data_IF_136828911528
#
_entry.id   IF_136828911528
#
_cell.length_a   1.000
_cell.length_b   1.000
_cell.length_c   1.000
_cell.angle_alpha   90.00
_cell.angle_beta   90.00
_cell.angle_gamma   90.00
#
_symmetry.space_group_name_H-M   'P 1'
#
loop_
_entity.id
_entity.type
_entity.pdbx_description
1 polymer ?
#
# COMPACT_ATOMS: atom_id res chain seq x y z
N UNK A 1 -13.59 -2.84 18.05
CA UNK A 1 -12.30 -2.57 17.17
C UNK A 1 -11.43 -1.39 18.17
N UNK A 2 -10.45 -2.10 18.67
CA UNK A 2 -9.76 -1.65 19.98
C UNK A 2 -7.94 -1.50 19.02
N UNK A 3 -7.98 -0.24 18.84
CA UNK A 3 -7.11 0.53 18.09
C UNK A 3 -5.79 0.94 18.95
N UNK A 4 -4.83 -1.28 18.59
CA UNK A 4 -3.60 -1.02 19.29
C UNK A 4 -2.39 -0.11 18.85
N UNK A 5 -2.50 0.57 18.02
CA UNK A 5 -1.12 1.25 17.64
C UNK A 5 -2.39 2.85 17.80
N UNK A 6 -1.11 3.95 18.60
CA UNK A 6 -0.92 5.29 18.60
C UNK A 6 -1.88 6.00 18.05
N UNK A 7 -2.65 6.83 18.31
CA UNK A 7 -3.54 7.82 17.19
C UNK A 7 -2.48 8.15 16.23
N UNK A 8 -1.24 8.87 16.70
CA UNK A 8 -0.30 9.34 15.56
C UNK A 8 0.40 9.03 14.48
N UNK A 9 0.54 8.32 15.41
CA UNK A 9 0.99 6.62 13.73
C UNK A 9 0.16 6.22 13.11
N UNK A 10 -1.08 6.11 13.65
CA UNK A 10 -2.27 5.97 12.48
C UNK A 10 -2.40 6.77 11.14
N UNK A 11 -2.42 8.31 11.86
CA UNK A 11 -2.77 9.34 11.02
C UNK A 11 -1.64 9.69 10.37
N UNK A 12 -0.47 9.67 10.63
CA UNK A 12 0.43 9.58 9.54
C UNK A 12 0.72 8.37 8.60
N UNK A 13 0.96 7.23 9.11
CA UNK A 13 0.36 5.87 8.20
C UNK A 13 -0.50 6.35 7.05
N UNK A 14 -1.62 6.58 7.74
CA UNK A 14 -2.90 7.24 6.63
C UNK A 14 -2.45 8.09 5.47
N UNK A 15 -1.87 9.21 6.10
CA UNK A 15 -1.50 10.22 5.19
C UNK A 15 -0.51 9.92 4.25
N UNK A 16 0.54 8.72 4.26
CA UNK A 16 1.85 8.26 3.88
C UNK A 16 1.34 7.72 2.70
N UNK A 17 -0.05 6.57 3.28
CA UNK A 17 -0.43 5.77 2.02
C UNK A 17 -1.42 6.74 1.07
N UNK A 18 -2.31 7.31 2.11
CA UNK A 18 -3.20 8.48 0.75
C UNK A 18 -2.32 9.06 -0.37
N UNK A 19 -1.55 9.62 0.26
CA UNK A 19 -0.41 10.61 -0.73
C UNK A 19 0.03 9.23 -1.78
N UNK A 20 0.94 8.22 -1.21
CA UNK A 20 1.45 7.09 -1.98
C UNK A 20 0.67 6.86 -3.10
N UNK A 21 -0.89 6.28 -2.72
CA UNK A 21 -1.86 6.09 -3.75
C UNK A 21 -2.37 6.48 -5.09
N UNK A 22 -2.19 8.10 -4.48
CA UNK A 22 -2.29 9.04 -5.39
C UNK A 22 -1.48 9.81 -6.61
N UNK A 23 -0.16 9.33 -5.79
CA UNK A 23 1.14 9.47 -6.96
C UNK A 23 0.71 8.52 -7.70
N UNK A 24 0.70 7.08 -7.48
CA UNK A 24 0.26 5.68 -7.93
C UNK A 24 -0.60 5.84 -9.33
N UNK A 25 -1.24 7.04 -9.19
CA UNK A 25 -2.56 7.04 -10.52
C UNK A 25 -3.56 6.16 -9.97
N UNK A 26 -3.89 5.57 -8.87
CA UNK A 26 -4.66 4.38 -8.46
C UNK A 26 -4.54 3.52 -7.33
N UNK A 27 -5.24 2.80 -7.00
CA UNK A 27 -5.32 2.26 -5.71
C UNK A 27 -4.86 0.52 -5.99
N UNK A 28 -4.27 0.13 -5.18
CA UNK A 28 -3.84 -1.52 -5.30
C UNK A 28 -5.16 -2.74 -6.21
N UNK A 29 -6.07 -2.14 -5.37
CA UNK A 29 -7.39 -3.05 -5.73
C UNK A 29 -7.63 -2.81 -7.32
N UNK A 30 -7.89 -1.35 -8.28
CA UNK A 30 -8.12 -0.89 -9.10
C UNK A 30 -7.06 -0.95 -10.18
N UNK A 31 -5.72 -0.94 -10.00
CA UNK A 31 -4.67 -2.18 -10.57
C UNK A 31 -4.71 -3.46 -10.87
N UNK A 32 -5.10 -4.14 -9.71
CA UNK A 32 -5.19 -5.57 -9.69
C UNK A 32 -6.20 -5.73 -10.03
N UNK A 33 -7.51 -5.45 -10.04
CA UNK A 33 -8.41 -6.09 -10.83
C UNK A 33 -8.74 -5.77 -12.55
N UNK A 34 -8.66 -4.33 -13.09
CA UNK A 34 -8.99 -3.99 -14.28
C UNK A 34 -7.41 -4.14 -15.06
N UNK A 35 -6.35 -3.97 -14.11
CA UNK A 35 -5.18 -4.15 -14.80
C UNK A 35 -4.46 -5.51 -15.15
N UNK A 36 -4.90 -6.21 -14.16
CA UNK A 36 -4.22 -7.26 -14.21
C UNK A 36 -4.62 -8.28 -15.56
N UNK A 37 -6.01 -7.74 -15.45
CA UNK A 37 -7.45 -8.54 -16.83
C UNK A 37 -6.83 -8.07 -17.84
N UNK A 38 -6.16 -6.77 -18.33
CA UNK A 38 -5.80 -6.24 -19.36
C UNK A 38 -4.14 -6.63 -19.52
N UNK A 39 -3.66 -7.48 -19.18
CA UNK A 39 -1.72 -8.22 -18.91
C UNK A 39 -1.10 -6.56 -19.30
N UNK A 40 -1.04 -5.65 -18.96
CA UNK A 40 -0.53 -4.37 -18.54
C UNK A 40 0.94 -4.43 -17.81
N UNK A 41 1.77 -4.70 -18.48
CA UNK A 41 3.31 -4.37 -18.08
C UNK A 41 3.41 -3.44 -16.96
N UNK A 42 2.61 -2.24 -16.77
CA UNK A 42 2.89 -1.42 -16.15
C UNK A 42 2.16 -1.34 -14.81
N UNK A 43 0.58 -1.96 -14.87
CA UNK A 43 -0.17 -2.47 -14.08
C UNK A 43 0.64 -3.02 -13.12
N UNK A 44 1.11 -4.37 -13.50
CA UNK A 44 2.15 -5.37 -12.82
C UNK A 44 2.84 -4.61 -12.13
N UNK A 45 3.51 -4.05 -12.87
CA UNK A 45 4.97 -2.95 -11.80
C UNK A 45 4.32 -2.16 -10.68
N UNK A 46 2.96 -1.60 -10.95
CA UNK A 46 2.49 -0.93 -9.64
C UNK A 46 2.48 -1.66 -8.85
N UNK A 47 1.39 -2.75 -9.01
CA UNK A 47 1.23 -3.83 -8.23
C UNK A 47 2.00 -4.45 -6.94
N UNK A 48 3.10 -5.14 -7.87
CA UNK A 48 4.58 -5.76 -7.43
C UNK A 48 4.93 -4.08 -6.25
N UNK A 49 4.96 -3.40 -6.99
CA UNK A 49 5.54 -2.00 -5.79
C UNK A 49 5.00 -1.64 -4.58
N UNK A 50 3.55 -1.60 -5.21
CA UNK A 50 2.51 -1.83 -4.06
C UNK A 50 2.51 -3.19 -3.07
N UNK A 51 3.10 -3.79 -3.37
CA UNK A 51 2.50 -5.44 -2.42
C UNK A 51 3.91 -5.61 -1.35
N UNK A 52 4.94 -5.25 -2.63
CA UNK A 52 6.46 -5.13 -2.03
C UNK A 52 6.65 -3.89 -0.59
N UNK A 53 6.33 -2.99 -1.35
CA UNK A 53 6.11 -1.53 0.46
C UNK A 53 5.31 -2.07 1.48
N UNK A 54 4.15 -2.69 1.14
CA UNK A 54 3.29 -3.55 2.09
C UNK A 54 4.24 -4.58 3.20
N UNK A 55 4.67 -5.17 2.54
CA UNK A 55 5.26 -6.40 2.83
C UNK A 55 6.47 -5.72 3.96
N UNK A 56 7.54 -4.90 3.15
CA UNK A 56 8.58 -4.36 3.97
C UNK A 56 7.87 -3.66 5.18
N UNK A 57 6.83 -2.90 4.93
CA UNK A 57 6.08 -1.85 6.36
C UNK A 57 5.73 -2.97 7.10
N UNK A 58 5.21 -4.03 6.91
CA UNK A 58 4.60 -4.90 8.08
C UNK A 58 5.69 -5.92 8.80
N UNK A 59 7.23 -5.73 7.73
CA UNK A 59 8.43 -7.08 8.60
C UNK A 59 9.00 -5.70 9.71
N UNK A 60 8.75 -4.54 9.09
CA UNK A 60 9.50 -3.62 10.10
C UNK A 60 8.70 -3.46 11.01
N UNK A 61 7.08 -3.14 11.22
CA UNK A 61 6.92 -3.49 11.83
C UNK A 61 6.73 -4.19 12.60
N UNK A 62 6.54 -5.33 12.61
CA UNK A 62 7.34 -6.92 13.33
C UNK A 62 8.52 -6.51 13.70
N UNK A 63 9.19 -6.08 13.74
CA UNK A 63 10.64 -6.39 13.64
C UNK A 63 11.22 -5.46 14.46
N UNK A 64 10.60 -3.67 14.75
CA UNK A 64 10.53 -2.82 15.69
C UNK A 64 9.19 -2.91 16.91
N UNK A 65 8.34 -3.17 16.86
CA UNK A 65 7.24 -3.56 17.71
C UNK A 65 7.81 -5.16 18.68
#
# INVERSE_FOLDING_TARGET
MTIVASLPVVLIAGLLVGFGTRMGSGCTSGHGILGLARFSRRSIAATITFLAAGIVAATLVRLVG
#
